data_IF_415361229404
#
_entry.id   IF_415361229404
#
_cell.length_a   1.000
_cell.length_b   1.000
_cell.length_c   1.000
_cell.angle_alpha   90.00
_cell.angle_beta   90.00
_cell.angle_gamma   90.00
#
_symmetry.space_group_name_H-M   'P 1'
#
loop_
_entity.id
_entity.type
_entity.pdbx_description
1 polymer ?
#
# COMPACT_ATOMS: atom_id res chain seq x y z
N UNK A 1 7.61 1.99 -8.25
CA UNK A 1 6.68 2.96 -8.20
C UNK A 1 6.71 4.55 -7.83
N UNK A 2 6.58 5.75 -8.85
CA UNK A 2 7.02 6.99 -8.87
C UNK A 2 5.42 7.64 -8.37
N UNK A 3 5.75 7.96 -7.47
CA UNK A 3 4.76 9.28 -7.21
C UNK A 3 5.24 11.00 -6.95
N UNK A 4 4.03 11.39 -7.43
CA UNK A 4 4.24 12.44 -7.89
C UNK A 4 3.59 13.69 -6.93
N UNK A 5 4.10 14.02 -6.37
CA UNK A 5 3.50 15.68 -5.27
C UNK A 5 3.23 16.98 -6.16
N UNK A 6 2.09 16.99 -6.46
CA UNK A 6 1.64 18.19 -7.33
C UNK A 6 1.92 19.40 -6.13
N UNK A 7 3.03 20.48 -7.02
CA UNK A 7 3.39 21.53 -6.44
C UNK A 7 2.96 22.67 -7.61
N UNK A 8 2.07 23.55 -6.53
CA UNK A 8 2.02 25.02 -7.73
C UNK A 8 3.05 25.61 -7.80
N UNK A 9 3.68 25.83 -8.87
CA UNK A 9 4.77 27.10 -9.16
C UNK A 9 5.90 26.42 -9.76
N UNK A 10 6.47 26.55 -10.87
CA UNK A 10 7.34 26.53 -11.62
C UNK A 10 8.40 25.38 -11.37
N UNK A 11 9.18 24.34 -11.88
CA UNK A 11 10.17 24.02 -11.93
C UNK A 11 11.33 23.12 -11.10
N UNK A 12 10.01 22.53 -10.30
CA UNK A 12 11.23 21.50 -9.02
C UNK A 12 10.13 20.66 -8.75
N UNK A 13 10.26 19.97 -10.02
CA UNK A 13 9.13 18.61 -10.04
C UNK A 13 10.44 17.51 -9.10
N UNK A 14 10.30 17.37 -7.79
CA UNK A 14 11.26 16.23 -7.67
C UNK A 14 10.04 15.08 -7.46
N UNK A 15 10.87 14.08 -7.87
CA UNK A 15 10.32 12.58 -8.23
C UNK A 15 10.60 11.80 -6.94
N UNK A 16 9.82 11.50 -6.40
CA UNK A 16 10.32 10.21 -4.92
C UNK A 16 10.00 8.77 -5.57
N UNK A 17 10.56 7.87 -5.04
CA UNK A 17 11.06 6.66 -5.67
C UNK A 17 10.64 5.46 -4.08
N UNK A 18 9.35 5.00 -4.90
CA UNK A 18 9.14 3.98 -3.65
C UNK A 18 9.97 2.37 -3.98
N UNK A 19 10.50 1.55 -3.07
CA UNK A 19 11.04 0.51 -3.77
C UNK A 19 10.18 -0.29 -2.89
N UNK A 20 9.84 -1.54 -4.03
CA UNK A 20 9.12 -2.90 -3.31
C UNK A 20 9.61 -3.88 -3.14
N UNK A 21 10.83 -4.18 -2.99
CA UNK A 21 11.98 -5.16 -2.77
C UNK A 21 11.56 -5.99 -1.69
N UNK A 22 11.42 -5.81 -0.72
CA UNK A 22 10.86 -6.79 0.32
C UNK A 22 9.31 -7.05 0.67
N UNK A 23 8.52 -6.21 -0.31
CA UNK A 23 7.04 -6.94 -0.36
C UNK A 23 6.96 -7.34 -1.98
N UNK A 24 6.74 -6.88 -2.82
CA UNK A 24 6.50 -7.63 -4.21
C UNK A 24 7.96 -8.38 -4.83
N UNK A 25 8.96 -7.87 -4.31
CA UNK A 25 10.09 -8.41 -4.84
C UNK A 25 10.70 -9.92 -3.78
N UNK A 26 9.72 -9.70 -2.84
CA UNK A 26 9.93 -11.17 -1.58
C UNK A 26 9.38 -12.37 -2.30
N UNK A 27 8.31 -11.81 -2.79
CA UNK A 27 7.62 -12.78 -3.81
C UNK A 27 8.10 -13.78 -5.06
N UNK A 28 9.31 -13.23 -5.09
CA UNK A 28 9.95 -14.26 -6.44
C UNK A 28 10.12 -15.49 -5.62
N UNK A 29 10.05 -16.43 -6.72
CA UNK A 29 10.66 -17.45 -6.98
C UNK A 29 11.84 -18.31 -6.10
N UNK A 30 11.76 -18.68 -4.96
CA UNK A 30 13.38 -19.06 -4.33
C UNK A 30 14.18 -18.19 -3.39
N UNK A 31 12.98 -16.88 -3.81
CA UNK A 31 13.77 -15.89 -2.46
C UNK A 31 12.77 -16.13 -1.21
N UNK A 32 13.81 -15.38 0.24
CA UNK A 32 13.21 -15.98 1.28
C UNK A 32 13.89 -15.21 1.94
N UNK A 33 13.46 -13.91 2.77
CA UNK A 33 14.70 -13.07 3.56
C UNK A 33 13.90 -13.16 4.91
N UNK A 34 14.90 -13.51 5.83
CA UNK A 34 14.96 -13.58 7.15
C UNK A 34 14.62 -11.53 7.54
N UNK A 35 14.53 -11.82 9.03
CA UNK A 35 13.75 -10.75 9.56
C UNK A 35 15.23 -9.82 9.36
N UNK A 36 16.31 -10.06 9.93
CA UNK A 36 17.18 -9.76 9.65
C UNK A 36 18.09 -9.01 8.54
N UNK A 37 17.96 -9.99 7.22
CA UNK A 37 18.25 -9.58 6.06
C UNK A 37 17.13 -8.58 5.28
N UNK A 38 15.83 -8.35 6.07
CA UNK A 38 14.95 -7.47 5.99
C UNK A 38 15.69 -6.01 6.39
N UNK A 39 15.91 -6.36 8.03
CA UNK A 39 16.38 -5.09 8.23
C UNK A 39 17.46 -4.36 7.48
N UNK A 40 18.32 -4.78 6.79
CA UNK A 40 19.87 -4.59 6.14
C UNK A 40 19.12 -4.18 5.21
N UNK A 41 18.30 -4.75 4.40
CA UNK A 41 18.07 -4.05 2.86
C UNK A 41 17.21 -2.65 2.90
N UNK A 42 16.81 -2.34 4.15
CA UNK A 42 16.22 -1.16 4.76
C UNK A 42 17.08 -0.35 4.87
N UNK A 43 18.53 -0.65 5.58
CA UNK A 43 19.51 0.37 5.73
C UNK A 43 20.15 0.48 4.94
N UNK A 44 19.85 -0.48 3.91
CA UNK A 44 21.08 -0.13 2.19
C UNK A 44 19.94 0.52 1.80
N UNK A 45 18.78 0.55 1.73
CA UNK A 45 17.75 1.58 0.86
C UNK A 45 17.99 2.83 1.45
N UNK A 46 18.02 3.43 2.55
CA UNK A 46 17.53 4.24 3.35
C UNK A 46 19.24 4.91 3.17
N UNK A 47 19.95 4.66 3.11
CA UNK A 47 21.63 4.95 2.75
C UNK A 47 21.89 5.49 0.89
N UNK A 48 21.05 4.27 0.14
CA UNK A 48 20.92 5.10 -1.32
C UNK A 48 19.89 6.51 -1.24
N UNK A 49 18.97 6.79 -0.36
CA UNK A 49 18.48 8.07 -0.70
C UNK A 49 17.03 7.72 -1.17
N UNK A 50 16.40 6.18 -1.24
CA UNK A 50 14.83 5.85 -1.55
C UNK A 50 13.99 6.43 -0.56
N UNK A 51 12.79 7.25 -0.99
CA UNK A 51 11.87 7.99 0.06
C UNK A 51 10.86 6.98 1.02
N UNK A 52 10.45 5.69 -0.05
CA UNK A 52 9.43 5.00 0.41
C UNK A 52 10.06 3.91 0.13
N UNK A 53 9.85 2.83 1.05
CA UNK A 53 10.28 1.09 1.34
C UNK A 53 8.93 0.53 2.01
N UNK A 54 7.99 -0.03 0.74
CA UNK A 54 7.24 -1.01 0.92
C UNK A 54 7.83 -2.14 1.05
N UNK A 55 7.87 -2.29 2.45
CA UNK A 55 8.52 -3.22 3.63
C UNK A 55 7.79 -4.89 4.03
N UNK A 56 6.36 -4.95 3.52
CA UNK A 56 5.76 -6.42 3.77
C UNK A 56 3.97 -5.69 3.95
N UNK A 57 3.42 -6.98 4.01
CA UNK A 57 2.12 -7.13 4.60
C UNK A 57 2.29 -7.44 6.33
N UNK A 58 1.86 -6.77 6.61
CA UNK A 58 2.26 -7.14 8.61
C UNK A 58 0.05 -7.92 8.42
N UNK A 59 -0.56 -8.00 7.68
CA UNK A 59 -1.58 -8.69 8.06
C UNK A 59 -1.77 -10.55 7.31
N UNK A 60 -0.68 -10.79 6.43
CA UNK A 60 -0.60 -11.82 6.01
C UNK A 60 0.34 -12.59 6.62
N UNK A 61 1.08 -12.89 7.31
CA UNK A 61 2.49 -13.61 8.15
C UNK A 61 2.70 -13.10 9.35
N UNK A 62 2.77 -13.77 10.30
CA UNK A 62 3.23 -13.14 11.96
C UNK A 62 4.80 -12.83 11.58
N UNK A 63 5.73 -12.74 11.13
CA UNK A 63 7.28 -12.58 10.30
C UNK A 63 6.86 -11.40 9.76
N UNK A 64 6.11 -10.96 9.43
CA UNK A 64 5.67 -9.40 8.72
C UNK A 64 5.89 -8.06 9.67
N UNK A 65 4.93 -9.06 10.96
CA UNK A 65 3.98 -8.16 11.76
C UNK A 65 5.41 -8.00 12.93
N UNK A 66 6.43 -9.24 12.83
CA UNK A 66 7.68 -9.24 14.06
C UNK A 66 8.50 -8.17 13.63
N UNK A 67 8.91 -8.28 11.94
CA UNK A 67 9.73 -7.31 11.00
C UNK A 67 9.52 -5.91 11.31
N UNK A 68 7.98 -5.18 11.30
CA UNK A 68 7.41 -4.27 12.23
C UNK A 68 7.70 -3.65 13.22
N UNK A 69 7.86 -4.42 14.22
CA UNK A 69 7.88 -4.25 15.49
C UNK A 69 9.92 -3.97 15.94
N UNK A 70 10.46 -4.66 14.86
CA UNK A 70 11.53 -4.62 15.21
C UNK A 70 12.64 -3.47 14.20
N UNK A 71 11.78 -3.18 13.31
CA UNK A 71 12.35 -1.82 12.32
C UNK A 71 12.39 -0.84 13.00
N UNK A 72 11.18 -0.38 13.80
CA UNK A 72 10.90 0.88 14.72
C UNK A 72 12.19 1.31 15.51
N UNK A 73 12.92 0.52 15.59
CA UNK A 73 14.09 0.66 16.29
C UNK A 73 15.19 1.26 15.42
N UNK A 74 15.21 1.49 14.35
CA UNK A 74 15.91 1.81 13.41
C UNK A 74 15.71 3.49 13.28
N UNK A 75 16.99 4.21 13.04
CA UNK A 75 17.17 5.76 12.71
C UNK A 75 17.26 6.03 10.99
N UNK A 76 16.09 5.98 10.86
CA UNK A 76 16.75 5.79 9.21
C UNK A 76 16.61 7.51 8.58
N UNK A 77 17.71 7.97 7.99
CA UNK A 77 17.58 9.28 7.89
C UNK A 77 16.61 9.96 6.78
N UNK A 78 16.53 8.73 5.30
CA UNK A 78 15.64 9.20 4.38
C UNK A 78 14.48 8.31 3.99
N UNK A 79 14.44 7.09 4.42
CA UNK A 79 13.52 6.12 3.70
C UNK A 79 12.18 6.77 5.09
N UNK A 80 11.42 6.89 4.61
CA UNK A 80 10.07 6.47 5.22
C UNK A 80 9.24 4.65 4.93
N UNK A 81 9.20 4.31 5.95
CA UNK A 81 8.50 2.88 5.85
C UNK A 81 6.87 2.73 5.44
N UNK A 82 6.48 1.84 4.42
CA UNK A 82 5.03 1.72 4.19
C UNK A 82 4.48 0.32 4.44
N UNK A 83 3.67 0.10 5.27
CA UNK A 83 3.02 -1.14 5.14
C UNK A 83 2.14 -1.54 4.06
N UNK A 84 1.94 -2.35 3.70
CA UNK A 84 1.10 -2.68 2.74
C UNK A 84 -0.21 -4.26 3.13
N UNK A 85 -1.38 -3.35 2.47
CA UNK A 85 -1.96 -4.44 3.15
C UNK A 85 -3.93 -4.21 1.98
N UNK A 86 -4.51 -4.48 1.31
CA UNK A 86 -5.56 -4.63 1.04
C UNK A 86 -7.01 -3.61 1.33
N UNK A 87 -8.08 -3.28 0.83
CA UNK A 87 -8.99 -2.28 1.24
C UNK A 87 -9.83 -3.62 2.31
N UNK A 88 -10.47 -2.66 2.93
CA UNK A 88 -11.36 -4.13 3.84
C UNK A 88 -12.14 -5.09 3.28
N UNK A 89 -12.76 -5.92 3.87
CA UNK A 89 -13.54 -7.23 2.94
C UNK A 89 -14.80 -6.43 2.81
N UNK A 90 -15.35 -6.82 1.91
CA UNK A 90 -17.08 -6.77 1.34
C UNK A 90 -17.63 -7.02 2.47
N UNK A 91 -18.70 -6.26 2.57
CA UNK A 91 -19.35 -6.29 3.54
C UNK A 91 -19.23 -6.56 5.27
N UNK A 92 -17.85 -5.70 5.62
CA UNK A 92 -17.42 -5.94 7.04
C UNK A 92 -16.87 -4.06 7.19
N UNK A 93 -17.17 -3.94 8.77
CA UNK A 93 -16.39 -2.33 8.77
C UNK A 93 -15.07 -2.50 8.84
N UNK A 94 -14.39 -1.01 8.68
CA UNK A 94 -12.96 -1.27 8.99
C UNK A 94 -12.17 -1.40 10.27
N UNK A 95 -13.03 -1.00 11.33
CA UNK A 95 -12.49 -1.04 12.45
C UNK A 95 -13.24 -2.72 13.11
N UNK A 96 -13.72 -3.72 11.98
CA UNK A 96 -13.55 -4.79 12.37
C UNK A 96 -12.59 -5.90 11.30
N UNK A 97 -12.47 -5.11 10.59
CA UNK A 97 -11.41 -5.79 9.34
C UNK A 97 -10.13 -6.38 10.16
N UNK A 98 -9.45 -7.54 10.01
CA UNK A 98 -8.21 -7.87 10.91
C UNK A 98 -7.49 -7.18 10.10
N UNK A 99 -7.30 -7.33 8.63
CA UNK A 99 -5.90 -6.75 7.83
C UNK A 99 -6.18 -5.11 7.82
N UNK A 100 -6.72 -4.76 8.43
CA UNK A 100 -6.54 -3.00 8.54
C UNK A 100 -6.52 -2.63 9.85
N UNK A 101 -6.89 -3.53 10.83
CA UNK A 101 -5.99 -3.63 11.78
C UNK A 101 -4.60 -4.04 12.62
N UNK A 102 -4.12 -4.77 11.33
CA UNK A 102 -2.75 -5.14 11.40
C UNK A 102 -1.50 -4.00 10.52
N UNK A 103 -2.46 -3.38 10.23
CA UNK A 103 -2.35 -2.06 9.49
C UNK A 103 -1.60 -0.99 9.68
N UNK A 104 -2.97 -0.84 10.77
CA UNK A 104 -2.49 0.01 12.20
C UNK A 104 -1.64 0.06 13.13
N UNK A 105 -1.19 -1.52 13.42
CA UNK A 105 -0.59 -2.65 14.50
C UNK A 105 0.96 -2.02 13.87
N UNK A 106 1.17 -2.18 12.64
CA UNK A 106 2.59 -2.32 12.18
C UNK A 106 3.14 -0.86 12.54
N UNK A 107 2.24 0.63 12.79
CA UNK A 107 2.94 1.64 13.36
C UNK A 107 3.60 2.26 12.53
N UNK A 108 3.47 2.01 10.96
CA UNK A 108 4.14 2.96 10.19
C UNK A 108 3.19 4.22 9.80
N UNK A 109 4.43 5.33 9.14
CA UNK A 109 3.75 6.90 9.31
C UNK A 109 2.67 6.37 7.81
N UNK A 110 3.10 5.51 6.63
CA UNK A 110 3.00 5.42 5.65
C UNK A 110 2.30 4.18 5.26
N UNK A 111 0.93 4.05 4.65
CA UNK A 111 0.28 2.67 4.37
C UNK A 111 0.13 2.64 2.33
N UNK A 112 0.74 1.69 1.80
CA UNK A 112 0.16 1.36 0.96
C UNK A 112 -1.18 0.25 1.06
N UNK A 113 -2.30 0.56 0.38
CA UNK A 113 -3.36 -0.08 0.13
C UNK A 113 -3.71 -0.46 -1.25
N UNK A 114 -4.11 -1.73 -1.33
CA UNK A 114 -4.53 -1.78 -3.04
C UNK A 114 -6.22 -2.50 -3.00
N UNK A 115 -6.86 -2.11 -4.18
CA UNK A 115 -7.92 -1.90 -4.37
C UNK A 115 -8.08 -2.82 -6.16
N UNK A 116 -9.30 -3.37 -5.74
CA UNK A 116 -9.55 -3.54 -7.35
C UNK A 116 -10.06 -2.65 -8.33
N UNK A 117 -9.65 -2.01 -9.32
CA UNK A 117 -9.73 -1.00 -10.50
C UNK A 117 -9.93 -1.36 -11.94
N UNK A 118 -10.18 -3.15 -12.31
CA UNK A 118 -11.11 -3.62 -13.01
C UNK A 118 -12.20 -4.10 -12.51
N UNK A 119 -13.56 -4.33 -13.17
CA UNK A 119 -14.51 -4.38 -13.13
C UNK A 119 -14.44 -5.91 -13.25
N UNK A 120 -13.81 -6.45 -14.22
CA UNK A 120 -13.97 -7.98 -14.22
C UNK A 120 -13.48 -8.87 -12.94
N UNK A 121 -12.24 -8.02 -12.44
CA UNK A 121 -11.25 -8.34 -11.31
C UNK A 121 -12.85 -7.75 -9.99
N UNK A 122 -13.38 -7.42 -9.96
CA UNK A 122 -14.14 -7.10 -8.98
C UNK A 122 -16.12 -8.04 -9.41
N UNK A 123 -16.19 -8.16 -9.96
CA UNK A 123 -17.24 -9.25 -10.46
C UNK A 123 -16.94 -10.83 -10.18
N UNK A 124 -16.05 -10.76 -10.96
CA UNK A 124 -15.57 -12.37 -11.00
C UNK A 124 -14.35 -12.94 -9.95
N UNK A 125 -13.37 -12.17 -9.65
CA UNK A 125 -12.63 -12.63 -8.31
C UNK A 125 -12.86 -12.77 -7.07
N UNK A 126 -13.22 -11.17 -6.62
CA UNK A 126 -13.43 -10.81 -5.49
C UNK A 126 -15.32 -11.02 -5.27
N UNK A 127 -16.23 -10.90 -6.51
CA UNK A 127 -17.38 -11.45 -6.14
C UNK A 127 -18.17 -10.62 -5.41
N UNK A 128 -18.31 -9.11 -5.98
CA UNK A 128 -18.77 -8.09 -5.48
C UNK A 128 -19.58 -7.41 -6.05
N UNK A 129 -20.33 -5.91 -6.04
CA UNK A 129 -20.41 -4.96 -6.88
C UNK A 129 -19.32 -4.19 -7.08
N UNK A 130 -19.85 -3.51 -8.24
CA UNK A 130 -18.90 -2.00 -8.69
C UNK A 130 -19.01 -1.04 -7.71
N UNK A 131 -20.28 -0.67 -7.22
CA UNK A 131 -20.34 0.12 -5.49
C UNK A 131 -20.00 -0.08 -4.52
N UNK A 132 -19.87 -1.14 -4.17
CA UNK A 132 -19.75 -1.39 -2.53
C UNK A 132 -17.91 -1.76 -3.12
N UNK A 133 -17.42 -2.20 -4.59
CA UNK A 133 -15.65 -2.27 -4.21
C UNK A 133 -15.13 -0.79 -4.11
N UNK A 134 -16.17 0.22 -4.68
CA UNK A 134 -15.63 1.76 -4.88
C UNK A 134 -15.71 1.96 -3.35
N UNK A 135 -17.04 1.40 -2.32
CA UNK A 135 -17.16 2.03 -0.92
C UNK A 135 -16.14 1.23 -0.28
N UNK A 136 -15.70 -0.01 -0.26
CA UNK A 136 -14.46 -0.60 0.25
C UNK A 136 -13.19 0.69 0.22
N UNK A 137 -13.25 1.04 -1.30
CA UNK A 137 -11.63 2.17 -1.33
C UNK A 137 -12.23 3.06 -0.35
N UNK A 138 -13.34 3.78 -0.77
CA UNK A 138 -13.40 4.97 0.15
C UNK A 138 -12.97 4.85 1.60
N UNK A 139 -14.25 4.12 2.36
CA UNK A 139 -13.78 3.77 3.71
C UNK A 139 -12.10 3.20 3.93
N UNK A 140 -12.00 2.45 3.34
CA UNK A 140 -10.03 2.41 3.66
C UNK A 140 -9.36 3.09 3.64
N UNK A 141 -9.90 4.02 2.64
CA UNK A 141 -8.79 5.37 2.41
C UNK A 141 -9.24 6.43 3.70
N UNK A 142 -10.42 6.65 3.96
CA UNK A 142 -10.83 7.13 5.37
C UNK A 142 -10.13 6.78 6.32
N UNK A 143 -10.62 5.47 6.54
CA UNK A 143 -10.21 4.72 8.14
C UNK A 143 -8.87 5.38 8.03
N UNK A 144 -7.77 4.97 7.24
CA UNK A 144 -6.32 4.56 7.49
C UNK A 144 -6.02 6.40 8.05
N UNK A 145 -6.50 7.56 7.03
CA UNK A 145 -6.27 8.56 7.08
C UNK A 145 -7.18 9.46 8.62
N UNK A 146 -8.28 8.74 8.82
CA UNK A 146 -8.77 9.47 9.93
C UNK A 146 -7.66 8.80 11.25
N UNK A 147 -6.91 7.46 11.34
CA UNK A 147 -6.60 7.15 11.93
C UNK A 147 -4.30 7.51 11.78
N UNK A 148 -4.61 8.75 11.57
CA UNK A 148 -3.05 9.48 10.97
C UNK A 148 -2.00 8.86 10.14
N UNK A 149 -2.41 7.89 9.44
CA UNK A 149 -1.77 7.75 8.20
C UNK A 149 -1.76 8.38 7.07
N UNK A 150 -0.33 8.21 6.24
CA UNK A 150 -0.23 8.94 5.13
C UNK A 150 -1.07 7.58 3.69
N UNK A 151 -1.66 7.87 3.18
CA UNK A 151 -2.41 6.89 2.40
C UNK A 151 -1.72 7.27 1.04
N UNK A 152 -1.08 5.58 0.56
CA UNK A 152 -1.12 5.58 -0.48
C UNK A 152 -2.21 4.27 -1.31
N UNK A 153 -2.58 4.80 -2.75
CA UNK A 153 -3.16 3.95 -3.00
C UNK A 153 -2.80 3.07 -4.36
N UNK A 154 -2.78 1.58 -3.87
CA UNK A 154 -2.07 1.36 -5.43
C UNK A 154 -3.61 0.50 -5.97
N UNK A 155 -3.78 1.10 -7.41
CA UNK A 155 -5.14 0.56 -8.16
C UNK A 155 -4.58 -0.21 -9.27
N UNK A 156 -4.56 -1.30 -8.42
CA UNK A 156 -4.01 -2.69 -9.17
C UNK A 156 -4.97 -3.20 -10.73
N UNK A 157 -3.97 -3.60 -11.67
CA UNK A 157 -4.43 -3.78 -13.02
C UNK A 157 -5.08 -2.45 -13.84
N UNK A 158 -4.82 -0.87 -13.10
CA UNK A 158 -5.48 0.11 -13.72
C UNK A 158 -5.54 0.29 -15.20
N UNK A 159 -4.58 0.00 -15.90
CA UNK A 159 -3.94 0.52 -17.16
C UNK A 159 -5.06 -0.57 -18.21
N UNK A 160 -5.09 -1.98 -17.31
CA UNK A 160 -5.98 -2.50 -18.39
C UNK A 160 -7.83 -2.45 -17.99
N UNK A 161 -7.50 -2.18 -16.89
CA UNK A 161 -9.31 -1.54 -16.38
C UNK A 161 -9.51 -0.76 -16.83
N UNK A 162 -8.60 0.54 -17.36
CA UNK A 162 -9.14 1.90 -18.57
C UNK A 162 -9.32 1.46 -19.52
N UNK A 163 -8.61 0.60 -20.12
CA UNK A 163 -9.18 0.11 -21.86
C UNK A 163 -10.49 -0.77 -21.62
N UNK A 164 -10.45 -1.67 -20.12
CA UNK A 164 -12.12 -2.07 -20.38
C UNK A 164 -12.91 -1.35 -20.47
N UNK A 165 -12.93 -0.47 -19.37
CA UNK A 165 -13.90 0.29 -18.50
C UNK A 165 -13.55 1.39 -17.68
N UNK A 166 -13.02 2.29 -18.92
CA UNK A 166 -12.47 4.03 -18.53
C UNK A 166 -13.59 3.96 -16.98
N UNK A 167 -14.81 4.66 -17.12
CA UNK A 167 -15.52 5.48 -16.28
C UNK A 167 -15.17 4.78 -14.90
N UNK A 168 -14.98 3.72 -14.74
CA UNK A 168 -15.66 2.11 -13.87
C UNK A 168 -13.36 3.01 -13.12
N UNK A 169 -12.72 2.07 -13.86
CA UNK A 169 -11.13 2.95 -13.35
C UNK A 169 -11.61 4.08 -12.92
N UNK A 170 -11.40 5.09 -13.13
CA UNK A 170 -11.52 6.74 -13.30
C UNK A 170 -12.12 6.40 -11.56
N UNK A 171 -13.81 5.95 -11.81
CA UNK A 171 -14.12 6.43 -10.47
C UNK A 171 -13.14 5.72 -9.07
N UNK A 172 -12.70 4.78 -9.51
CA UNK A 172 -11.83 3.50 -8.76
C UNK A 172 -10.32 4.71 -7.80
N UNK A 173 -9.98 5.71 -8.29
CA UNK A 173 -9.13 6.91 -8.40
C UNK A 173 -10.07 7.72 -7.33
N UNK A 174 -11.35 8.21 -7.84
CA UNK A 174 -12.30 9.13 -6.92
C UNK A 174 -12.22 8.76 -5.82
N UNK A 175 -12.22 7.29 -5.65
CA UNK A 175 -12.62 6.54 -4.32
C UNK A 175 -11.54 7.18 -3.69
N UNK A 176 -10.82 6.66 -3.38
CA UNK A 176 -8.91 6.69 -2.70
C UNK A 176 -9.10 8.30 -2.54
N UNK A 177 -9.34 9.41 -2.98
CA UNK A 177 -8.83 10.78 -2.65
C UNK A 177 -10.18 11.38 -1.73
#
# INVERSE_FOLDING_TARGET
>A
TLIFKGSTMANDRTVEILDSTLRDGAQGEGISFSIQDKIHIVEALDELGVKYIEAGNPGSNPKDMEFFQQVKKLNLKNAELCAFGSTRRKGMSCIEDTNLQSLLAAETKNVVFFGKSWDFQVTEIIKTTLEENLEMIRDTAEFLTKNGRNVIYDAEHFFSAYQSNKEYALKTLQAAI
#
